data_IF_052668293924
#
_entry.id   IF_052668293924
#
_cell.length_a   1.000
_cell.length_b   1.000
_cell.length_c   1.000
_cell.angle_alpha   90.00
_cell.angle_beta   90.00
_cell.angle_gamma   90.00
#
_symmetry.space_group_name_H-M   'P 1'
#
loop_
_entity.id
_entity.type
_entity.pdbx_description
1 polymer ?
#
# COMPACT_ATOMS: atom_id res chain seq x y z
N UNK A 1 17.57 -4.48 0.31
CA UNK A 1 17.02 -4.36 -1.13
C UNK A 1 15.49 -4.11 -0.45
N UNK A 2 15.08 -2.80 -0.95
CA UNK A 2 13.79 -2.45 -0.86
C UNK A 2 12.64 -4.04 -1.01
N UNK A 3 11.48 -3.55 -0.06
CA UNK A 3 10.72 -4.83 -0.46
C UNK A 3 9.79 -4.29 -2.12
N UNK A 4 9.43 -4.97 -2.66
CA UNK A 4 8.34 -4.60 -3.82
C UNK A 4 7.45 -3.64 -3.18
N UNK A 5 6.66 -4.29 -1.99
CA UNK A 5 5.68 -3.69 -1.56
C UNK A 5 5.92 -1.98 -0.81
N UNK A 6 7.10 -2.13 -0.51
CA UNK A 6 7.11 -0.39 -0.03
C UNK A 6 7.65 0.22 -1.24
N UNK A 7 8.02 -0.19 -2.41
CA UNK A 7 8.36 0.49 -3.69
C UNK A 7 7.13 0.85 -4.29
N UNK A 8 5.83 0.18 -4.38
CA UNK A 8 4.76 0.17 -5.26
C UNK A 8 4.00 1.44 -3.85
N UNK A 9 3.98 1.12 -2.77
CA UNK A 9 3.87 2.04 -1.35
C UNK A 9 4.09 3.74 -2.13
N UNK A 10 5.59 3.94 -2.11
CA UNK A 10 5.89 5.33 -2.09
C UNK A 10 5.94 5.65 -3.64
N UNK A 11 6.33 5.01 -4.66
CA UNK A 11 5.43 5.41 -5.83
C UNK A 11 3.79 5.55 -5.87
N UNK A 12 3.11 5.12 -5.42
CA UNK A 12 1.48 5.23 -5.26
C UNK A 12 1.40 6.86 -4.61
N UNK A 13 2.00 7.03 -3.30
CA UNK A 13 1.94 7.73 -2.12
C UNK A 13 2.28 9.04 -2.54
N UNK A 14 3.83 8.93 -2.51
CA UNK A 14 4.79 10.05 -2.94
C UNK A 14 4.76 10.71 -3.65
N UNK A 15 5.13 9.72 -4.94
CA UNK A 15 5.11 10.26 -6.64
C UNK A 15 3.85 10.26 -6.90
N UNK A 16 2.84 10.08 -6.25
CA UNK A 16 1.52 10.14 -7.02
C UNK A 16 1.21 9.57 -8.38
N UNK A 17 1.42 8.33 -8.60
CA UNK A 17 1.69 7.60 -9.92
C UNK A 17 0.47 6.77 -10.11
N UNK A 18 0.47 6.93 -11.39
CA UNK A 18 -1.23 5.88 -11.36
C UNK A 18 -0.82 4.87 -11.52
N UNK A 19 -1.77 3.96 -11.21
CA UNK A 19 -1.65 2.12 -11.39
C UNK A 19 -0.86 1.87 -13.03
N UNK A 20 -1.50 2.50 -13.66
CA UNK A 20 -0.70 2.04 -14.87
C UNK A 20 0.63 2.51 -15.46
N UNK A 21 1.36 3.15 -14.58
CA UNK A 21 2.54 4.11 -14.47
C UNK A 21 3.31 2.92 -13.76
N UNK A 22 2.65 2.34 -12.54
CA UNK A 22 3.65 1.77 -11.76
C UNK A 22 3.85 0.68 -12.60
N UNK A 23 2.64 -0.40 -13.09
CA UNK A 23 2.94 -1.24 -13.71
C UNK A 23 4.28 -1.24 -14.88
N UNK A 24 4.23 -0.36 -15.51
CA UNK A 24 5.22 -0.24 -16.52
C UNK A 24 6.78 -0.10 -16.02
N UNK A 25 6.62 0.90 -14.85
CA UNK A 25 7.66 0.94 -13.82
C UNK A 25 8.54 -0.12 -13.11
N UNK A 26 7.73 -0.68 -12.68
CA UNK A 26 8.06 -1.90 -11.50
C UNK A 26 8.24 -3.41 -12.38
N UNK A 27 7.85 -3.34 -13.89
CA UNK A 27 7.32 -4.31 -14.63
C UNK A 27 6.23 -5.56 -13.70
N UNK A 28 5.52 -5.25 -13.23
CA UNK A 28 4.48 -6.19 -12.56
C UNK A 28 3.15 -5.53 -12.95
N UNK A 29 2.04 -6.77 -12.96
CA UNK A 29 0.96 -6.73 -13.39
C UNK A 29 -0.61 -5.82 -12.09
N UNK A 30 -0.94 -5.43 -12.88
CA UNK A 30 -1.87 -4.54 -12.24
C UNK A 30 -2.85 -5.20 -10.99
N UNK A 31 -2.85 -6.13 -10.94
CA UNK A 31 -3.09 -7.38 -9.84
C UNK A 31 -2.37 -6.98 -8.51
N UNK A 32 -0.69 -7.43 -8.68
CA UNK A 32 0.14 -7.58 -7.91
C UNK A 32 0.03 -5.97 -7.38
N UNK A 33 -0.02 -4.71 -8.05
CA UNK A 33 0.25 -3.54 -7.73
C UNK A 33 -1.11 -3.34 -6.93
N UNK A 34 -2.18 -3.82 -6.73
CA UNK A 34 -2.99 -3.84 -5.58
C UNK A 34 -3.09 -4.95 -4.59
N UNK A 35 -2.14 -6.13 -4.47
CA UNK A 35 -1.67 -6.34 -3.22
C UNK A 35 -0.90 -6.07 -2.75
N UNK A 36 0.09 -5.30 -3.45
CA UNK A 36 0.99 -4.54 -2.32
C UNK A 36 0.67 -3.41 -1.98
N UNK A 37 -0.17 -2.60 -2.44
CA UNK A 37 -1.04 -1.20 -2.21
C UNK A 37 -1.99 -1.99 -0.96
N UNK A 38 -2.60 -3.17 -1.01
CA UNK A 38 -3.42 -3.58 0.67
C UNK A 38 -2.40 -4.30 1.49
N UNK A 39 -1.29 -4.85 1.38
CA UNK A 39 -0.22 -5.44 2.17
C UNK A 39 0.61 -4.19 2.55
N UNK A 40 0.96 -2.84 2.18
CA UNK A 40 1.64 -1.59 2.64
C UNK A 40 0.72 -0.92 3.32
N UNK A 41 -0.61 -0.94 3.39
CA UNK A 41 -1.71 -0.31 4.39
C UNK A 41 -1.65 -1.14 5.58
N UNK A 42 -1.07 -0.72 6.61
CA UNK A 42 -0.84 -0.98 8.14
C UNK A 42 -2.33 -1.47 8.33
N UNK A 43 -3.38 -2.45 8.79
CA UNK A 43 -4.67 -2.37 9.70
C UNK A 43 -4.49 -1.36 10.40
N UNK A 44 -4.82 -0.30 10.31
CA UNK A 44 -5.47 0.59 11.17
C UNK A 44 -6.56 0.28 11.97
N UNK A 45 -7.67 -0.93 11.41
CA UNK A 45 -8.34 -0.96 12.04
C UNK A 45 -8.92 -2.49 13.38
N UNK A 46 -7.68 -1.71 13.94
CA UNK A 46 -7.78 -1.60 15.62
C UNK A 46 -7.76 -0.55 16.40
N UNK A 47 -8.78 0.35 16.12
CA UNK A 47 -8.83 1.19 17.10
C UNK A 47 -9.35 0.10 18.52
N UNK A 48 -8.77 0.06 19.70
CA UNK A 48 -9.78 -0.34 20.53
C UNK A 48 -10.57 0.80 20.85
N UNK A 49 -11.85 0.42 20.82
CA UNK A 49 -12.83 1.40 21.60
C UNK A 49 -12.39 1.14 22.83
N UNK A 50 -11.35 1.81 23.44
CA UNK A 50 -11.44 1.50 24.99
C UNK A 50 -13.47 2.18 25.24
N UNK A 51 -14.34 0.80 25.52
CA UNK A 51 -15.18 1.11 26.67
C UNK A 51 -14.52 2.09 27.81
N UNK A 52 -15.14 3.27 27.33
CA UNK A 52 -14.85 4.37 28.85
C UNK A 52 -16.26 3.73 29.39
N UNK A 53 -16.27 3.07 30.43
CA UNK A 53 -17.64 2.40 31.35
C UNK A 53 -17.33 2.99 32.88
N UNK A 54 -17.04 4.11 32.99
CA UNK A 54 -17.25 4.06 34.87
C UNK A 54 -17.71 5.82 35.23
#
# INVERSE_FOLDING_TARGET
>A
MPSPTHEVFLLARAEQLSYKKITVRLNIDARAVGRHLNNATPHRSTTPQATESR
#
